data_IF_898451186991
#
_entry.id   IF_898451186991
#
_cell.length_a   1.000
_cell.length_b   1.000
_cell.length_c   1.000
_cell.angle_alpha   90.00
_cell.angle_beta   90.00
_cell.angle_gamma   90.00
#
_symmetry.space_group_name_H-M   'P 1'
#
loop_
_entity.id
_entity.type
_entity.pdbx_description
1 polymer ?
#
# COMPACT_ATOMS: atom_id res chain seq x y z
N UNK A 1 -18.26 7.55 1.68
CA UNK A 1 -18.27 6.16 1.99
C UNK A 1 -17.79 5.43 2.72
N UNK A 2 -17.82 4.27 3.24
CA UNK A 2 -16.59 3.57 3.92
C UNK A 2 -15.32 3.60 3.53
N UNK A 3 -14.40 3.72 4.71
CA UNK A 3 -12.60 3.85 4.09
C UNK A 3 -12.24 2.78 4.68
N UNK A 4 -11.17 2.43 3.68
CA UNK A 4 -10.32 1.42 3.75
C UNK A 4 -9.02 1.63 3.52
N UNK A 5 -7.51 1.09 4.60
CA UNK A 5 -6.46 1.35 4.49
C UNK A 5 -5.84 0.34 3.64
N UNK A 6 -5.29 0.30 2.54
CA UNK A 6 -4.82 -0.54 1.82
C UNK A 6 -2.84 -0.32 2.32
N UNK A 7 -2.16 -1.30 2.23
CA UNK A 7 -0.33 -1.53 2.32
C UNK A 7 -0.09 -2.94 1.22
N UNK A 8 0.48 -1.68 0.21
CA UNK A 8 1.03 -2.83 -1.09
C UNK A 8 2.35 -3.29 -0.22
N UNK A 9 2.77 -4.28 -0.77
CA UNK A 9 4.12 -5.31 -0.22
C UNK A 9 4.79 -5.50 -1.73
N UNK A 10 6.00 -5.61 -2.08
CA UNK A 10 6.52 -5.54 -3.20
C UNK A 10 7.74 -5.16 -3.32
N UNK A 11 8.80 -5.72 -4.18
CA UNK A 11 9.65 -5.64 -4.59
C UNK A 11 10.10 -5.10 -6.13
N UNK A 12 11.59 -4.64 -6.10
CA UNK A 12 11.79 -3.64 -7.59
C UNK A 12 12.46 -5.53 -8.52
N UNK A 13 12.30 -6.51 -8.19
CA UNK A 13 12.74 -7.62 -8.93
C UNK A 13 11.53 -8.45 -9.49
N UNK A 14 10.02 -8.49 -8.37
CA UNK A 14 8.86 -9.03 -9.09
C UNK A 14 8.47 -7.50 -9.74
N UNK A 15 8.39 -6.45 -9.67
CA UNK A 15 7.75 -4.99 -10.44
C UNK A 15 9.00 -5.10 -11.90
N UNK A 16 9.77 -5.44 -11.91
CA UNK A 16 11.05 -5.77 -13.39
C UNK A 16 10.09 -6.63 -14.27
N UNK A 17 10.58 -8.18 -13.53
CA UNK A 17 9.97 -8.74 -14.37
C UNK A 17 8.22 -9.13 -14.96
N UNK A 18 7.44 -8.13 -14.29
CA UNK A 18 6.05 -8.08 -15.01
C UNK A 18 6.25 -7.44 -16.25
N UNK A 19 5.19 -7.74 -16.96
CA UNK A 19 5.36 -7.07 -18.88
C UNK A 19 4.85 -5.95 -18.55
N UNK A 20 5.52 -4.75 -19.26
CA UNK A 20 5.01 -3.67 -19.25
C UNK A 20 3.58 -3.10 -19.14
N UNK A 21 3.26 -3.60 -20.12
CA UNK A 21 1.18 -3.48 -20.59
C UNK A 21 1.17 -3.96 -19.00
N UNK A 22 1.23 -4.94 -18.34
CA UNK A 22 0.24 -5.39 -16.99
C UNK A 22 0.70 -3.86 -15.94
N UNK A 23 1.90 -3.74 -16.15
CA UNK A 23 2.07 -2.69 -15.02
C UNK A 23 1.69 -0.97 -15.39
N UNK A 24 1.50 -0.95 -16.95
CA UNK A 24 0.52 0.64 -17.23
C UNK A 24 -0.38 0.25 -16.73
N UNK A 25 -0.90 -0.80 -17.53
CA UNK A 25 -2.73 -0.70 -16.57
C UNK A 25 -2.85 -0.57 -15.20
N UNK A 26 -1.74 -1.29 -14.42
CA UNK A 26 -2.24 -1.21 -13.28
C UNK A 26 -1.43 0.35 -12.31
N UNK A 27 -1.02 0.88 -13.30
CA UNK A 27 -0.86 2.35 -12.75
C UNK A 27 -1.73 3.19 -13.31
N UNK A 28 -2.43 3.01 -14.56
CA UNK A 28 -3.35 3.69 -14.76
C UNK A 28 -4.82 3.14 -13.63
N UNK A 29 -5.09 2.19 -13.07
CA UNK A 29 -6.38 2.07 -12.21
C UNK A 29 -5.40 2.69 -10.80
N UNK A 30 -4.11 2.78 -10.86
CA UNK A 30 -3.75 3.87 -9.56
C UNK A 30 -4.04 5.25 -9.84
N UNK A 31 -4.38 5.67 -10.90
CA UNK A 31 -4.71 6.98 -11.43
C UNK A 31 -6.01 6.86 -11.16
N UNK A 32 -6.46 5.96 -11.33
CA UNK A 32 -8.52 6.03 -11.50
C UNK A 32 -8.95 6.37 -10.55
N UNK A 33 -8.07 5.21 -9.18
CA UNK A 33 -8.58 5.56 -7.44
C UNK A 33 -8.12 6.78 -6.80
N UNK A 34 -6.82 7.82 -7.70
CA UNK A 34 -7.16 9.15 -7.03
C UNK A 34 -7.69 10.23 -8.01
N UNK A 35 -7.91 9.51 -8.96
CA UNK A 35 -9.35 10.41 -9.46
C UNK A 35 -10.88 10.53 -8.72
N UNK A 36 -10.66 9.30 -8.44
CA UNK A 36 -11.69 9.09 -7.72
C UNK A 36 -11.87 9.71 -5.64
N UNK A 37 -10.40 10.37 -5.68
CA UNK A 37 -10.40 10.97 -4.32
C UNK A 37 -9.55 10.12 -3.21
N UNK A 38 -8.84 9.24 -3.90
CA UNK A 38 -8.26 7.94 -3.20
C UNK A 38 -6.60 8.61 -2.56
N UNK A 39 -6.36 8.78 -1.37
CA UNK A 39 -5.29 9.21 -0.77
C UNK A 39 -3.88 8.14 -1.38
N UNK A 40 -3.27 8.20 -2.09
CA UNK A 40 -2.10 6.78 -2.29
C UNK A 40 -0.57 7.79 -2.56
N UNK A 41 0.13 7.04 -1.78
CA UNK A 41 1.36 7.21 -1.19
C UNK A 41 2.15 5.91 -1.23
N UNK A 42 3.67 6.55 -2.41
CA UNK A 42 4.88 5.24 -1.80
C UNK A 42 5.69 5.77 -0.71
N UNK A 43 5.78 4.68 -0.42
CA UNK A 43 6.43 4.24 0.92
C UNK A 43 8.37 4.53 0.76
N UNK A 44 8.78 5.23 1.32
CA UNK A 44 10.23 5.46 1.69
C UNK A 44 10.66 4.62 2.53
N UNK A 45 11.93 4.67 3.31
CA UNK A 45 12.34 4.03 4.67
C UNK A 45 11.87 4.38 5.73
N UNK A 46 11.14 3.74 6.80
CA UNK A 46 10.95 3.81 7.16
C UNK A 46 11.33 4.33 8.87
N UNK A 47 11.02 4.91 9.88
CA UNK A 47 11.65 4.68 11.15
C UNK A 47 10.31 4.30 12.02
N UNK A 48 11.01 3.80 13.36
CA UNK A 48 10.21 3.41 14.67
C UNK A 48 10.33 4.48 15.56
N UNK A 49 9.18 4.78 16.07
CA UNK A 49 8.92 5.90 17.22
C UNK A 49 8.48 5.55 18.70
N UNK A 50 9.37 5.64 19.48
CA UNK A 50 8.86 4.93 20.94
C UNK A 50 8.81 6.31 22.24
N UNK A 51 7.86 6.43 23.02
CA UNK A 51 7.51 6.96 23.96
C UNK A 51 7.05 7.48 24.92
N UNK A 52 7.24 5.95 26.07
CA UNK A 52 6.89 5.53 26.94
C UNK A 52 6.20 6.06 27.99
N UNK A 53 5.10 6.61 28.49
CA UNK A 53 4.60 7.57 29.81
C UNK A 53 4.79 9.23 28.94
N UNK A 54 5.30 9.29 27.56
CA UNK A 54 5.51 10.81 27.28
C UNK A 54 6.76 10.87 28.26
N UNK A 55 7.74 10.50 28.50
CA UNK A 55 9.07 10.56 29.03
C UNK A 55 10.34 10.77 28.17
N UNK A 56 10.35 10.49 27.07
CA UNK A 56 11.19 10.70 26.71
C UNK A 56 10.71 9.87 24.81
N UNK A 57 11.14 10.62 23.88
CA UNK A 57 11.27 10.11 22.36
C UNK A 57 12.60 9.12 22.17
N UNK A 58 12.60 8.22 21.62
CA UNK A 58 13.39 6.82 21.24
C UNK A 58 12.93 7.24 19.58
N UNK A 59 13.84 7.16 18.59
CA UNK A 59 14.15 6.80 17.18
C UNK A 59 14.62 5.54 16.67
N UNK A 60 14.19 5.04 15.57
CA UNK A 60 15.12 3.49 15.45
C UNK A 60 14.80 3.71 13.62
N UNK A 61 16.10 4.18 13.35
CA UNK A 61 15.94 3.36 11.38
C UNK A 61 15.27 2.31 11.15
N UNK A 62 14.59 2.17 10.23
CA UNK A 62 13.90 0.78 9.65
C UNK A 62 12.85 0.24 10.08
N UNK A 63 12.30 -0.16 9.17
CA UNK A 63 10.74 -0.66 9.60
C UNK A 63 10.50 -1.59 10.99
N UNK A 64 9.48 -1.97 11.74
CA UNK A 64 9.17 -2.91 13.17
C UNK A 64 9.09 -4.34 12.48
N UNK A 65 8.13 -4.63 11.64
CA UNK A 65 8.58 -5.63 10.91
C UNK A 65 9.18 -5.91 9.22
N UNK A 66 9.95 -7.22 9.85
CA UNK A 66 10.27 -7.34 8.13
C UNK A 66 9.49 -8.73 7.80
N UNK A 67 9.59 -8.54 6.38
CA UNK A 67 9.04 -9.10 5.57
C UNK A 67 9.96 -10.12 4.19
N UNK A 68 10.00 -11.04 3.74
CA UNK A 68 10.47 -11.29 2.47
C UNK A 68 9.91 -10.03 1.47
N UNK A 69 8.88 -9.54 1.45
CA UNK A 69 8.46 -8.28 0.37
C UNK A 69 8.27 -6.87 1.33
N UNK A 70 9.50 -6.21 0.79
CA UNK A 70 9.01 -4.38 1.77
C UNK A 70 7.92 -3.45 1.34
N UNK A 71 7.42 -3.50 2.30
CA UNK A 71 6.42 -1.56 2.14
C UNK A 71 6.46 -0.88 0.68
N UNK A 72 5.73 -1.09 0.14
CA UNK A 72 6.23 -0.21 -1.43
C UNK A 72 5.01 1.07 -1.57
N UNK A 73 4.01 1.11 -0.72
CA UNK A 73 3.47 1.84 -0.35
C UNK A 73 1.87 1.43 0.31
N UNK A 74 0.87 2.92 0.13
CA UNK A 74 -0.48 2.56 0.92
C UNK A 74 -1.29 3.46 0.00
N UNK A 75 -2.17 3.35 0.58
CA UNK A 75 -3.72 4.18 0.19
C UNK A 75 -5.07 4.05 0.89
N UNK A 76 -5.46 5.36 1.27
CA UNK A 76 -6.44 5.18 1.80
C UNK A 76 -7.53 5.69 0.87
N UNK A 77 -8.69 3.86 0.33
CA UNK A 77 -9.66 4.38 -0.57
C UNK A 77 -11.29 4.30 0.13
N UNK A 78 -11.86 4.46 -0.84
CA UNK A 78 -13.53 4.76 -0.33
C UNK A 78 -14.06 3.52 -1.36
N UNK A 79 -14.56 2.96 -0.73
CA UNK A 79 -15.61 1.96 -1.28
C UNK A 79 -17.00 1.63 -0.49
N UNK A 80 -18.18 1.10 -1.15
CA UNK A 80 -19.22 0.49 -0.14
C UNK A 80 -19.06 -0.42 0.53
N UNK A 81 -18.09 -1.23 0.43
CA UNK A 81 -18.19 -2.35 1.14
C UNK A 81 -17.19 -2.98 1.02
N UNK A 82 -16.38 -4.07 1.51
CA UNK A 82 -15.01 -4.64 1.56
C UNK A 82 -15.03 -5.40 -0.17
N UNK A 83 -15.74 -5.57 -0.96
CA UNK A 83 -16.07 -6.75 -1.45
C UNK A 83 -15.41 -6.20 -2.84
N UNK A 84 -16.12 -4.75 -2.96
CA UNK A 84 -15.31 -3.66 -4.03
C UNK A 84 -14.01 -3.11 -3.72
N UNK A 85 -13.83 -2.65 -2.26
CA UNK A 85 -12.59 -2.30 -2.03
C UNK A 85 -11.38 -3.46 -2.13
N UNK A 86 -11.69 -4.77 -2.20
CA UNK A 86 -10.63 -5.96 -2.99
C UNK A 86 -10.66 -6.05 -4.27
N UNK A 87 -12.27 -5.47 -5.07
CA UNK A 87 -11.85 -5.48 -6.47
C UNK A 87 -11.31 -4.47 -6.75
N UNK A 88 -11.29 -2.98 -6.27
CA UNK A 88 -10.44 -2.05 -6.87
C UNK A 88 -8.91 -2.18 -6.36
N UNK A 89 -8.45 -2.97 -5.52
CA UNK A 89 -6.96 -2.95 -5.29
C UNK A 89 -6.66 -4.19 -5.85
N UNK A 90 -7.61 -5.38 -6.75
CA UNK A 90 -7.18 -6.26 -7.12
C UNK A 90 -6.27 -6.11 -8.58
N UNK A 91 -6.05 -5.14 -8.93
CA UNK A 91 -5.73 -4.48 -10.48
C UNK A 91 -4.23 -3.13 -9.98
N UNK A 92 -3.86 -2.90 -9.28
CA UNK A 92 -2.78 -2.39 -8.90
C UNK A 92 -1.63 -2.77 -8.58
N UNK A 93 -0.44 -2.06 -8.93
CA UNK A 93 0.62 -2.56 -9.09
C UNK A 93 1.39 -3.69 -8.21
N UNK A 94 0.93 -3.67 -6.60
CA UNK A 94 1.32 -4.56 -5.52
C UNK A 94 0.85 -5.93 -5.95
N UNK A 95 -0.71 -5.64 -6.32
CA UNK A 95 -1.08 -6.88 -6.63
C UNK A 95 -1.10 -7.76 -8.16
N UNK A 96 -0.27 -7.21 -8.90
CA UNK A 96 -0.83 -7.99 -9.98
C UNK A 96 0.85 -8.17 -10.56
N UNK A 97 2.16 -7.10 -9.97
CA UNK A 97 3.47 -7.31 -9.87
C UNK A 97 4.04 -8.54 -8.77
N UNK A 98 3.69 -9.41 -8.58
CA UNK A 98 4.08 -10.53 -7.56
C UNK A 98 4.53 -10.14 -6.32
N UNK A 99 3.45 -8.99 -5.78
CA UNK A 99 3.34 -8.67 -4.50
C UNK A 99 2.54 -8.96 -3.66
N UNK A 100 1.53 -8.19 -2.51
CA UNK A 100 0.63 -8.57 -2.18
C UNK A 100 -0.06 -6.94 -1.70
N UNK A 101 -1.09 -6.97 -1.84
CA UNK A 101 -1.99 -5.74 -0.84
C UNK A 101 -2.98 -6.56 0.07
N UNK A 102 -2.58 -5.97 1.48
CA UNK A 102 -3.64 -5.87 2.20
C UNK A 102 -4.54 -5.02 2.58
N UNK A 103 -5.86 -5.12 2.93
CA UNK A 103 -7.02 -4.67 2.83
C UNK A 103 -7.46 -4.31 4.08
N UNK A 104 -7.46 -3.02 4.82
CA UNK A 104 -7.99 -2.90 6.19
C UNK A 104 -9.22 -1.72 6.15
N UNK A 105 -10.80 -2.81 6.61
CA UNK A 105 -11.59 -1.83 7.13
C UNK A 105 -10.99 -0.55 7.65
N UNK A 106 -11.07 0.72 7.49
CA UNK A 106 -11.28 1.79 8.76
C UNK A 106 -12.99 2.04 9.57
N UNK A 107 -12.72 1.97 10.99
CA UNK A 107 -13.70 2.15 11.68
C UNK A 107 -13.31 3.60 11.91
#
# INVERSE_FOLDING_TARGET
>A
MPKFVTIGYGDQAGYDRTASTVRDAAHAQDQKLRAEGALIGIAGAPVQVRNHDAKGVDVVEGAFMTTSLPIAGFAVIEAADLDEAIQKVSQVPCAVAHGVVEVWPLR
#
